data_IF_943490351604
#
_entry.id   IF_943490351604
#
_cell.length_a   1.000
_cell.length_b   1.000
_cell.length_c   1.000
_cell.angle_alpha   90.00
_cell.angle_beta   90.00
_cell.angle_gamma   90.00
#
_symmetry.space_group_name_H-M   'P 1'
#
loop_
_entity.id
_entity.type
_entity.pdbx_description
1 polymer ?
#
# COMPACT_ATOMS: atom_id res chain seq x y z
N UNK A 1 -13.26 28.31 -31.43
CA UNK A 1 -12.91 26.70 -31.69
C UNK A 1 -11.69 25.91 -30.73
N UNK A 2 -11.08 27.10 -30.40
CA UNK A 2 -9.68 26.11 -29.27
C UNK A 2 -10.56 25.43 -28.14
N UNK A 3 -11.55 26.47 -27.45
CA UNK A 3 -12.01 25.95 -26.29
C UNK A 3 -13.03 24.56 -26.18
N UNK A 4 -13.36 24.09 -27.49
CA UNK A 4 -14.60 23.26 -27.69
C UNK A 4 -13.92 22.75 -29.07
N UNK A 5 -13.26 21.11 -28.58
CA UNK A 5 -12.60 20.38 -29.34
C UNK A 5 -13.15 19.73 -30.21
N UNK A 6 -14.25 20.37 -30.69
CA UNK A 6 -15.55 19.66 -31.36
C UNK A 6 -15.20 19.75 -32.95
N UNK A 7 -15.48 18.67 -33.80
CA UNK A 7 -15.64 18.69 -34.98
C UNK A 7 -16.81 19.56 -35.40
N UNK A 8 -16.79 20.49 -36.71
CA UNK A 8 -17.49 20.80 -36.80
C UNK A 8 -17.52 21.03 -38.58
N UNK A 9 -19.23 21.62 -39.10
CA UNK A 9 -19.58 21.56 -40.86
C UNK A 9 -18.93 23.14 -40.78
N UNK A 10 -19.12 23.43 -41.91
CA UNK A 10 -18.96 24.77 -42.17
C UNK A 10 -19.91 25.70 -41.92
N UNK A 11 -21.35 25.06 -42.25
CA UNK A 11 -22.60 25.53 -41.61
C UNK A 11 -22.64 25.38 -40.18
N UNK A 12 -22.03 24.78 -39.47
CA UNK A 12 -21.87 24.82 -38.07
C UNK A 12 -21.34 25.87 -37.32
N UNK A 13 -19.87 26.41 -37.89
CA UNK A 13 -19.08 27.30 -37.88
C UNK A 13 -19.91 29.15 -37.97
N UNK A 14 -20.45 28.54 -39.07
CA UNK A 14 -21.25 30.07 -39.60
C UNK A 14 -22.03 30.62 -38.81
N UNK A 15 -22.97 29.14 -38.32
CA UNK A 15 -24.30 29.74 -37.09
C UNK A 15 -23.43 30.03 -35.92
N UNK A 16 -22.39 29.09 -35.46
CA UNK A 16 -21.47 29.89 -34.00
C UNK A 16 -21.12 31.18 -34.27
N UNK A 17 -20.94 31.65 -35.57
CA UNK A 17 -20.13 33.02 -35.68
C UNK A 17 -21.36 33.92 -35.60
N UNK A 18 -23.15 33.51 -35.47
CA UNK A 18 -23.94 34.30 -35.36
C UNK A 18 -24.17 35.00 -36.85
N UNK A 19 -23.82 33.87 -38.21
CA UNK A 19 -23.59 34.59 -39.26
C UNK A 19 -23.24 35.72 -40.14
N UNK A 20 -22.21 36.20 -39.35
CA UNK A 20 -21.42 37.07 -39.64
C UNK A 20 -20.31 37.32 -40.46
N UNK A 21 -20.09 36.08 -40.81
CA UNK A 21 -19.54 35.77 -41.76
C UNK A 21 -20.35 34.93 -43.42
N UNK A 22 -19.89 35.43 -44.08
CA UNK A 22 -20.59 34.59 -45.55
C UNK A 22 -20.26 33.51 -45.89
N UNK A 23 -20.64 32.23 -46.40
CA UNK A 23 -20.25 31.03 -46.66
C UNK A 23 -18.88 30.98 -47.37
N UNK A 24 -19.20 31.13 -48.46
CA UNK A 24 -17.60 31.65 -49.24
C UNK A 24 -16.75 32.04 -48.75
N UNK A 25 -16.86 33.14 -47.97
CA UNK A 25 -15.43 33.66 -47.16
C UNK A 25 -15.25 32.73 -46.31
N UNK A 26 -15.72 31.90 -45.83
CA UNK A 26 -15.95 31.26 -44.60
C UNK A 26 -15.15 29.52 -45.02
N UNK A 27 -15.16 29.07 -45.79
CA UNK A 27 -14.50 28.36 -46.73
C UNK A 27 -13.34 28.53 -47.37
N UNK A 28 -13.29 29.89 -47.56
CA UNK A 28 -11.92 30.40 -48.15
C UNK A 28 -11.07 30.32 -47.07
N UNK A 29 -11.44 30.62 -46.00
CA UNK A 29 -10.51 30.92 -44.44
C UNK A 29 -10.03 29.66 -44.22
N UNK A 30 -11.09 28.55 -44.02
CA UNK A 30 -11.15 27.21 -43.32
C UNK A 30 -10.04 26.64 -44.42
N UNK A 31 -9.76 26.27 -45.64
CA UNK A 31 -9.32 26.07 -46.56
C UNK A 31 -7.63 26.83 -46.33
N UNK A 32 -7.73 27.72 -46.08
CA UNK A 32 -6.09 28.66 -45.47
C UNK A 32 -5.79 28.19 -44.26
N UNK A 33 -6.49 27.93 -43.54
CA UNK A 33 -6.26 27.17 -41.63
C UNK A 33 -5.86 25.62 -42.18
N UNK A 34 -6.28 25.29 -43.23
CA UNK A 34 -5.88 24.05 -43.69
C UNK A 34 -4.49 24.09 -44.12
N UNK A 35 -4.10 24.61 -44.80
CA UNK A 35 -2.98 25.02 -45.58
C UNK A 35 -1.86 25.54 -44.54
N UNK A 36 -2.47 26.07 -43.76
CA UNK A 36 -1.65 26.93 -42.59
C UNK A 36 -1.45 25.44 -41.12
N UNK A 37 -1.75 24.42 -41.76
CA UNK A 37 -1.65 22.78 -40.83
C UNK A 37 -2.08 23.29 -39.78
N UNK A 38 -3.19 24.30 -39.33
CA UNK A 38 -3.72 24.90 -38.33
C UNK A 38 -4.97 23.59 -37.55
N UNK A 39 -5.56 23.42 -38.76
CA UNK A 39 -7.08 22.83 -38.88
C UNK A 39 -6.32 21.01 -39.45
N UNK A 40 -7.61 19.99 -38.98
CA UNK A 40 -8.14 18.89 -39.92
C UNK A 40 -9.03 18.88 -40.67
N UNK A 41 -8.84 19.34 -41.97
CA UNK A 41 -10.12 18.95 -42.87
C UNK A 41 -10.38 17.26 -43.10
N UNK A 42 -11.24 16.80 -42.89
CA UNK A 42 -12.17 15.78 -43.73
C UNK A 42 -13.74 15.60 -44.54
N UNK A 43 -13.44 15.07 -45.67
CA UNK A 43 -14.41 15.23 -46.21
C UNK A 43 -15.14 14.15 -46.25
N UNK A 44 -16.51 14.11 -45.63
CA UNK A 44 -17.67 12.83 -45.80
C UNK A 44 -18.58 13.15 -46.47
N UNK A 45 -18.74 12.79 -47.40
CA UNK A 45 -19.90 12.61 -48.84
C UNK A 45 -19.82 14.54 -49.40
N UNK A 46 -20.76 14.86 -49.12
CA UNK A 46 -21.09 16.39 -49.53
C UNK A 46 -20.34 17.46 -48.77
N UNK A 47 -19.97 17.34 -47.37
CA UNK A 47 -19.62 18.16 -46.46
C UNK A 47 -18.49 17.92 -46.40
N UNK A 48 -18.03 18.81 -45.59
CA UNK A 48 -16.33 18.83 -44.90
C UNK A 48 -16.78 19.41 -43.41
N UNK A 49 -15.90 18.21 -42.72
CA UNK A 49 -15.76 18.68 -41.13
C UNK A 49 -14.36 18.96 -40.83
N UNK A 50 -14.05 20.02 -40.21
CA UNK A 50 -13.15 20.45 -39.98
C UNK A 50 -12.72 19.99 -38.16
N UNK A 51 -11.49 20.04 -37.64
CA UNK A 51 -11.44 19.81 -36.03
C UNK A 51 -9.75 20.54 -36.41
N UNK A 52 -9.68 21.32 -35.13
CA UNK A 52 -8.78 21.89 -34.68
C UNK A 52 -7.18 20.67 -34.58
N UNK A 53 -5.93 21.03 -34.78
CA UNK A 53 -5.33 19.92 -34.76
C UNK A 53 -4.85 19.71 -33.35
N UNK A 54 -4.45 18.92 -32.72
CA UNK A 54 -4.55 18.44 -31.40
C UNK A 54 -2.78 18.23 -31.25
N UNK A 55 -2.10 19.74 -31.42
CA UNK A 55 -0.62 19.38 -31.70
C UNK A 55 -0.15 18.98 -30.26
N UNK A 56 0.30 18.18 -29.86
CA UNK A 56 0.89 17.71 -28.24
C UNK A 56 -0.03 17.62 -27.44
N UNK A 57 -0.86 16.86 -27.12
CA UNK A 57 -1.30 16.57 -25.75
C UNK A 57 -0.22 15.98 -25.48
N UNK A 58 0.23 16.49 -24.64
CA UNK A 58 1.34 15.75 -23.06
C UNK A 58 0.03 14.93 -22.87
N UNK A 59 -0.07 13.47 -23.88
CA UNK A 59 -0.40 11.93 -23.11
C UNK A 59 0.44 12.13 -21.55
N UNK A 60 -0.30 12.49 -20.50
CA UNK A 60 0.18 12.63 -19.42
C UNK A 60 0.67 10.75 -19.20
N UNK A 61 1.77 10.43 -19.58
CA UNK A 61 2.51 9.07 -19.32
C UNK A 61 2.52 8.97 -17.50
N UNK A 62 1.60 9.56 -16.82
CA UNK A 62 1.42 9.31 -15.20
C UNK A 62 2.06 7.56 -14.79
N UNK A 63 1.15 7.12 -15.98
CA UNK A 63 1.10 5.27 -15.81
C UNK A 63 2.78 5.19 -16.27
N UNK A 64 3.73 4.26 -15.24
CA UNK A 64 4.76 3.73 -15.30
C UNK A 64 4.90 2.71 -17.13
N UNK A 65 6.09 3.24 -17.51
CA UNK A 65 5.75 2.36 -18.80
C UNK A 65 6.19 0.47 -17.98
N UNK A 66 5.64 -0.37 -19.13
CA UNK A 66 5.63 -1.78 -18.73
C UNK A 66 7.07 -2.15 -18.47
N UNK A 67 7.84 -1.59 -19.09
CA UNK A 67 9.46 -1.80 -18.98
C UNK A 67 9.87 -1.41 -17.70
N UNK A 68 9.49 -0.34 -17.05
CA UNK A 68 9.48 -0.07 -15.74
C UNK A 68 9.16 -0.74 -14.80
N UNK A 69 7.56 -1.16 -15.05
CA UNK A 69 6.93 -2.48 -14.03
C UNK A 69 7.62 -3.57 -13.89
N UNK A 70 8.26 -4.24 -15.08
CA UNK A 70 9.48 -5.68 -15.33
C UNK A 70 10.44 -5.09 -14.45
N UNK A 71 11.56 -4.06 -14.98
CA UNK A 71 12.43 -3.90 -13.56
C UNK A 71 11.87 -3.55 -12.13
N UNK A 72 11.10 -3.05 -12.08
CA UNK A 72 10.14 -3.25 -10.44
C UNK A 72 9.99 -4.57 -9.84
N UNK A 73 9.09 -5.80 -11.25
CA UNK A 73 9.47 -6.69 -10.54
C UNK A 73 10.46 -7.87 -10.42
N UNK A 74 11.33 -7.51 -11.61
CA UNK A 74 12.91 -7.95 -11.46
C UNK A 74 13.64 -8.00 -9.54
N UNK A 75 13.25 -6.29 -9.48
CA UNK A 75 14.32 -5.81 -8.18
C UNK A 75 13.30 -6.62 -7.15
N UNK A 76 12.43 -6.39 -7.54
CA UNK A 76 10.93 -7.26 -5.63
C UNK A 76 11.49 -8.40 -5.57
N UNK A 77 11.43 -9.38 -6.66
CA UNK A 77 12.05 -10.74 -6.61
C UNK A 77 13.28 -11.27 -6.26
N UNK A 78 13.91 -10.09 -6.70
CA UNK A 78 15.71 -10.12 -6.25
C UNK A 78 15.21 -9.90 -4.63
N UNK A 79 15.65 -9.44 -4.33
CA UNK A 79 14.73 -8.82 -2.93
C UNK A 79 13.76 -9.67 -1.96
N UNK A 80 12.95 -10.42 -2.47
CA UNK A 80 12.92 -11.20 -1.61
C UNK A 80 13.68 -13.02 -1.90
N UNK A 81 14.22 -12.77 -2.13
CA UNK A 81 15.52 -14.28 -2.46
C UNK A 81 16.30 -13.64 -1.35
N UNK A 82 16.93 -12.49 -1.53
CA UNK A 82 17.95 -11.88 -0.70
C UNK A 82 17.54 -12.25 1.11
N UNK A 83 16.40 -11.55 0.86
CA UNK A 83 15.33 -11.66 2.51
C UNK A 83 15.48 -13.29 2.92
N UNK A 84 14.94 -13.69 2.08
CA UNK A 84 15.12 -15.14 2.05
C UNK A 84 15.95 -16.04 2.45
N UNK A 85 17.27 -15.85 2.19
CA UNK A 85 18.46 -16.39 1.78
C UNK A 85 19.37 -16.07 3.67
N UNK A 86 19.12 -14.70 3.82
CA UNK A 86 18.82 -13.88 4.79
C UNK A 86 18.45 -14.88 6.57
N UNK A 87 17.35 -14.78 6.06
CA UNK A 87 16.28 -15.52 6.80
C UNK A 87 16.46 -17.03 7.34
N UNK A 88 17.44 -17.72 6.14
CA UNK A 88 17.59 -19.07 6.22
C UNK A 88 18.93 -19.22 7.43
N UNK A 89 20.09 -17.88 6.82
CA UNK A 89 21.29 -17.79 6.95
C UNK A 89 21.20 -17.79 8.86
N UNK A 90 20.39 -16.93 9.19
CA UNK A 90 19.73 -16.28 10.52
C UNK A 90 19.27 -17.11 11.31
N UNK A 91 18.60 -18.03 10.56
CA UNK A 91 17.35 -18.80 11.27
C UNK A 91 18.00 -20.14 11.36
N UNK A 92 18.72 -20.58 12.63
CA UNK A 92 18.78 -22.00 13.47
C UNK A 92 18.01 -22.91 12.63
N UNK A 93 18.57 -24.09 12.29
CA UNK A 93 17.60 -25.03 11.26
C UNK A 93 16.78 -25.50 11.88
N UNK A 94 16.36 -25.94 13.50
CA UNK A 94 15.47 -26.45 14.33
C UNK A 94 14.54 -25.07 14.66
N UNK A 95 14.45 -24.19 14.24
CA UNK A 95 13.95 -22.70 14.46
C UNK A 95 12.20 -23.28 13.75
N UNK A 96 11.47 -23.31 14.51
CA UNK A 96 9.88 -23.62 13.73
C UNK A 96 9.44 -22.22 14.68
N UNK A 97 8.85 -21.39 13.21
CA UNK A 97 8.18 -20.18 13.92
C UNK A 97 6.88 -20.65 14.38
N UNK A 98 6.82 -20.06 16.09
CA UNK A 98 5.78 -20.35 16.93
C UNK A 98 4.30 -19.98 15.72
N UNK A 99 3.15 -20.17 16.00
CA UNK A 99 1.88 -19.42 15.61
C UNK A 99 1.58 -18.98 16.75
N UNK A 100 0.60 -17.91 16.18
CA UNK A 100 -0.37 -17.33 17.36
C UNK A 100 -0.98 -17.85 18.50
N UNK A 101 -1.41 -19.57 18.00
CA UNK A 101 -2.55 -20.05 18.89
C UNK A 101 -1.13 -20.49 19.44
N UNK A 102 -0.23 -20.97 19.78
CA UNK A 102 0.89 -21.89 20.53
C UNK A 102 0.96 -21.03 21.20
N UNK A 103 1.96 -19.37 21.05
CA UNK A 103 2.24 -18.58 21.98
C UNK A 103 1.09 -18.34 22.83
N UNK A 104 0.15 -18.13 22.72
CA UNK A 104 -1.29 -17.78 23.06
C UNK A 104 -1.68 -19.22 24.61
N UNK A 105 -0.89 -19.98 23.64
CA UNK A 105 -1.08 -21.32 25.07
C UNK A 105 -0.31 -21.22 26.02
N UNK A 106 1.34 -20.87 25.77
CA UNK A 106 2.32 -20.70 26.30
C UNK A 106 2.20 -19.32 27.44
N UNK A 107 1.55 -18.71 27.25
CA UNK A 107 1.01 -17.31 28.25
C UNK A 107 0.37 -17.77 29.40
N UNK A 108 -0.81 -18.03 28.51
CA UNK A 108 -1.84 -18.96 29.51
C UNK A 108 -1.59 -20.47 30.69
N UNK A 109 -0.38 -20.76 30.41
CA UNK A 109 -0.04 -22.00 31.45
C UNK A 109 1.13 -20.75 32.00
N UNK A 110 2.18 -20.13 31.39
CA UNK A 110 2.93 -19.08 32.52
C UNK A 110 2.19 -18.38 33.40
N UNK A 111 0.87 -17.83 33.10
CA UNK A 111 -0.12 -16.95 34.03
C UNK A 111 -0.60 -18.34 35.00
N UNK A 112 -0.84 -19.64 34.74
CA UNK A 112 -1.26 -20.76 35.94
C UNK A 112 -0.01 -20.93 36.38
N UNK A 113 1.15 -20.97 36.16
CA UNK A 113 2.55 -21.56 36.91
C UNK A 113 2.75 -20.04 38.11
N UNK A 114 2.30 -18.77 37.63
CA UNK A 114 2.66 -17.91 38.28
C UNK A 114 1.62 -17.64 39.75
N UNK A 115 0.28 -18.38 38.85
CA UNK A 115 -0.67 -18.47 39.94
C UNK A 115 -0.47 -19.42 41.39
N UNK A 116 0.29 -20.80 40.96
CA UNK A 116 0.67 -21.49 41.54
C UNK A 116 1.54 -21.02 42.71
N UNK A 117 2.94 -20.15 42.22
CA UNK A 117 4.07 -20.14 42.65
C UNK A 117 3.36 -19.47 43.82
N UNK A 118 2.98 -18.14 43.53
CA UNK A 118 2.26 -17.34 44.69
C UNK A 118 1.72 -18.15 45.33
N UNK A 119 0.48 -18.78 45.31
CA UNK A 119 -0.26 -19.52 45.88
C UNK A 119 0.60 -20.68 47.00
N UNK A 120 1.94 -21.04 46.95
CA UNK A 120 2.56 -21.93 47.60
C UNK A 120 3.73 -20.99 48.57
N UNK A 121 3.86 -20.14 48.15
CA UNK A 121 4.60 -19.23 48.61
C UNK A 121 3.81 -18.21 49.56
N UNK A 122 2.59 -18.14 49.57
CA UNK A 122 1.99 -17.86 50.37
C UNK A 122 1.62 -18.54 51.42
N UNK A 123 1.07 -20.27 50.79
CA UNK A 123 0.90 -21.37 52.02
C UNK A 123 2.54 -21.43 52.43
N UNK A 124 3.29 -21.65 52.60
CA UNK A 124 4.62 -21.96 52.88
C UNK A 124 5.13 -20.64 53.98
N UNK A 125 5.15 -19.36 53.77
CA UNK A 125 4.81 -18.63 54.85
C UNK A 125 3.56 -18.60 55.64
N UNK A 126 2.28 -18.98 55.62
CA UNK A 126 1.27 -19.05 56.79
C UNK A 126 2.17 -20.09 57.31
N UNK A 127 2.70 -21.24 57.12
CA UNK A 127 3.35 -22.29 57.37
C UNK A 127 4.20 -22.20 58.69
N UNK A 128 5.08 -21.08 57.56
CA UNK A 128 6.53 -20.83 58.46
C UNK A 128 6.05 -20.01 59.84
N UNK A 129 5.16 -19.03 59.98
CA UNK A 129 4.86 -18.52 60.67
C UNK A 129 4.13 -18.80 62.28
N UNK A 130 3.69 -19.67 62.04
CA UNK A 130 2.58 -20.47 62.59
C UNK A 130 3.71 -21.83 63.35
N UNK A 131 4.70 -21.92 62.80
CA UNK A 131 6.06 -22.76 63.17
C UNK A 131 6.43 -21.78 64.17
N UNK A 132 7.13 -20.56 63.81
CA UNK A 132 7.55 -19.45 64.57
C UNK A 132 6.82 -19.25 65.83
N UNK A 133 5.94 -18.87 65.58
CA UNK A 133 4.59 -18.72 67.14
C UNK A 133 4.72 -19.96 67.83
N UNK A 134 5.17 -21.22 67.75
CA UNK A 134 4.91 -22.32 68.48
C UNK A 134 6.39 -22.95 68.76
N UNK A 135 7.11 -22.70 67.92
CA UNK A 135 8.75 -22.75 68.77
C UNK A 135 9.47 -21.82 69.34
N UNK A 136 10.66 -22.58 70.35
CA UNK A 136 11.21 -20.93 71.12
C UNK A 136 12.32 -20.85 70.22
N UNK A 137 13.20 -22.12 69.54
CA UNK A 137 14.61 -22.33 68.93
C UNK A 137 14.39 -22.29 67.53
N UNK A 138 13.55 -20.69 66.55
CA UNK A 138 13.09 -20.23 65.20
C UNK A 138 14.77 -20.45 64.19
N UNK A 139 15.78 -19.61 64.95
CA UNK A 139 16.65 -19.67 63.99
C UNK A 139 17.77 -20.95 63.41
N UNK A 140 17.59 -22.17 64.42
CA UNK A 140 18.44 -23.45 64.10
C UNK A 140 17.00 -23.81 63.14
N UNK A 141 15.97 -23.68 62.94
CA UNK A 141 15.30 -24.72 62.39
C UNK A 141 14.97 -24.16 61.10
N UNK A 142 15.53 -22.71 60.96
CA UNK A 142 15.11 -21.90 59.24
C UNK A 142 16.78 -22.48 58.60
N UNK A 143 17.85 -22.65 59.39
CA UNK A 143 18.77 -22.74 58.55
C UNK A 143 18.51 -24.30 58.53
N UNK A 144 18.16 -24.95 59.37
CA UNK A 144 18.36 -26.75 58.99
C UNK A 144 17.32 -27.31 58.03
N UNK A 145 16.10 -25.80 57.60
CA UNK A 145 15.55 -26.62 56.47
C UNK A 145 15.85 -25.85 55.01
N UNK A 146 16.61 -25.30 55.29
CA UNK A 146 17.43 -24.12 53.82
C UNK A 146 16.68 -23.57 53.13
N UNK A 147 15.71 -22.90 54.13
CA UNK A 147 14.82 -21.91 53.18
C UNK A 147 15.57 -20.38 53.23
N UNK A 148 16.06 -20.34 51.56
CA UNK A 148 15.97 -18.90 50.98
C UNK A 148 14.41 -18.75 50.88
N UNK A 149 14.72 -17.19 51.06
CA UNK A 149 13.20 -16.14 51.15
C UNK A 149 13.52 -15.70 49.82
#
# INVERSE_FOLDING_TARGET
MSMQNRPYAVTDIITNLHGVIGKTLAIKVLAGLVEENKLLAKTYGKTIVYVVKQGKIKIATSSPTDAELFTKISSLQDRVKSVNEELKDSTDPNYKPLTVAEIKKLEDDLCKLDKIVIRRTKLALILWNTIKDNVSNNAEIEESLGLEW
#
